data_IF_700790943698
#
_entry.id   IF_700790943698
#
_cell.length_a   1.000
_cell.length_b   1.000
_cell.length_c   1.000
_cell.angle_alpha   90.00
_cell.angle_beta   90.00
_cell.angle_gamma   90.00
#
_symmetry.space_group_name_H-M   'P 1'
#
loop_
_entity.id
_entity.type
_entity.pdbx_description
1 polymer ?
#
# COMPACT_ATOMS: atom_id res chain seq x y z
N UNK A 1 -22.31 -5.40 38.17
CA UNK A 1 -22.20 -4.54 38.87
C UNK A 1 -22.64 -2.81 37.95
N UNK A 2 -23.39 -1.62 38.11
CA UNK A 2 -23.19 -0.34 37.09
C UNK A 2 -23.06 0.40 37.89
N UNK A 3 -22.91 1.74 37.35
CA UNK A 3 -22.50 2.89 38.10
C UNK A 3 -22.75 4.13 37.04
N UNK A 4 -22.47 5.30 37.96
CA UNK A 4 -22.02 6.82 36.99
C UNK A 4 -21.57 7.71 37.47
N UNK A 5 -20.42 8.25 36.83
CA UNK A 5 -20.04 9.05 37.29
C UNK A 5 -20.08 10.63 36.19
N UNK A 6 -19.40 12.02 36.75
CA UNK A 6 -20.35 13.45 35.66
C UNK A 6 -18.76 14.03 36.24
N UNK A 7 -17.46 14.07 35.32
CA UNK A 7 -16.64 14.80 35.21
C UNK A 7 -16.95 16.30 34.52
N UNK A 8 -15.94 17.56 34.86
CA UNK A 8 -15.55 18.76 34.12
C UNK A 8 -14.45 18.32 33.07
N UNK A 9 -15.11 18.58 31.22
CA UNK A 9 -13.40 18.21 30.58
C UNK A 9 -13.02 19.51 30.30
N UNK A 10 -11.97 19.30 29.72
CA UNK A 10 -10.97 20.72 29.42
C UNK A 10 -12.00 22.18 28.69
N UNK A 11 -12.77 21.47 27.78
CA UNK A 11 -13.56 22.49 27.48
C UNK A 11 -14.93 23.05 28.20
N UNK A 12 -14.94 22.47 29.05
CA UNK A 12 -15.17 23.11 30.60
C UNK A 12 -17.17 22.77 30.27
N UNK A 13 -17.17 21.61 29.57
CA UNK A 13 -18.65 20.50 29.50
C UNK A 13 -17.99 19.48 30.53
N UNK A 14 -19.63 19.35 30.62
CA UNK A 14 -20.07 18.22 31.96
C UNK A 14 -20.01 16.99 31.15
N UNK A 15 -19.50 15.71 31.32
CA UNK A 15 -19.51 14.62 30.95
C UNK A 15 -19.55 13.62 32.29
N UNK A 16 -20.95 12.89 31.14
CA UNK A 16 -21.14 11.58 32.02
C UNK A 16 -20.32 10.13 31.63
N UNK A 17 -19.94 9.54 32.22
CA UNK A 17 -19.46 7.81 31.83
C UNK A 17 -20.29 7.09 32.97
N UNK A 18 -21.48 5.82 31.97
CA UNK A 18 -21.78 4.84 32.43
C UNK A 18 -21.29 3.74 32.32
N UNK A 19 -20.88 3.15 33.38
CA UNK A 19 -20.58 1.98 33.10
C UNK A 19 -21.12 0.82 34.16
N UNK A 20 -20.96 -0.56 33.57
CA UNK A 20 -21.33 -1.43 33.44
C UNK A 20 -20.13 -2.91 33.59
N UNK A 21 -20.10 -3.84 34.76
CA UNK A 21 -19.57 -4.60 34.53
C UNK A 21 -19.95 -5.80 35.24
N UNK A 22 -20.07 -7.03 34.22
CA UNK A 22 -20.44 -8.10 33.69
C UNK A 22 -19.76 -9.31 33.52
N UNK A 23 -20.41 -10.75 33.28
CA UNK A 23 -19.77 -12.08 33.36
C UNK A 23 -17.95 -11.23 31.83
N UNK A 24 -18.61 -10.47 31.04
CA UNK A 24 -18.10 -10.27 29.74
C UNK A 24 -16.98 -9.55 30.02
N UNK A 25 -16.85 -8.51 31.14
CA UNK A 25 -15.78 -7.65 31.53
C UNK A 25 -16.14 -6.12 32.02
N UNK A 26 -15.95 -5.28 31.79
CA UNK A 26 -15.99 -3.79 32.02
C UNK A 26 -16.24 -3.19 30.79
N UNK A 27 -17.54 -3.08 30.52
CA UNK A 27 -18.10 -1.90 29.95
C UNK A 27 -18.32 -0.49 30.56
N UNK A 28 -17.62 0.65 29.69
CA UNK A 28 -17.87 2.16 29.81
C UNK A 28 -18.67 2.90 28.60
N UNK A 29 -19.80 3.50 28.73
CA UNK A 29 -20.01 4.52 27.95
C UNK A 29 -20.16 6.00 28.15
N UNK A 30 -19.26 6.54 27.22
CA UNK A 30 -19.24 8.34 27.52
C UNK A 30 -20.96 8.39 26.88
N UNK A 31 -21.77 9.69 27.81
CA UNK A 31 -22.82 10.35 27.12
C UNK A 31 -22.49 11.57 27.60
N UNK A 32 -23.51 12.29 26.32
CA UNK A 32 -23.62 13.54 26.01
C UNK A 32 -21.77 13.84 25.10
N UNK A 33 -21.31 13.09 24.52
CA UNK A 33 -20.33 13.74 23.56
C UNK A 33 -20.44 13.90 22.50
N UNK A 34 -21.22 15.41 22.00
CA UNK A 34 -21.44 16.19 21.29
C UNK A 34 -20.01 17.01 21.51
N UNK A 35 -18.91 16.27 20.75
CA UNK A 35 -17.92 17.00 20.23
C UNK A 35 -17.95 17.36 18.76
N UNK A 36 -19.54 17.62 18.07
CA UNK A 36 -19.45 18.22 16.74
C UNK A 36 -18.63 19.29 16.89
N UNK A 37 -16.88 19.27 16.22
CA UNK A 37 -16.87 20.53 15.96
C UNK A 37 -16.87 21.15 15.01
N UNK A 38 -18.05 21.89 14.75
CA UNK A 38 -18.44 22.71 13.41
C UNK A 38 -16.97 23.06 13.22
N UNK A 39 -17.08 22.58 11.78
CA UNK A 39 -15.57 22.78 10.55
C UNK A 39 -15.72 24.21 11.06
N UNK A 40 -14.59 25.14 11.24
CA UNK A 40 -14.80 26.42 11.01
C UNK A 40 -15.15 26.84 9.68
N UNK A 41 -16.10 27.62 9.55
CA UNK A 41 -16.47 28.31 7.88
C UNK A 41 -15.41 29.06 7.72
N UNK A 42 -15.00 29.26 6.47
CA UNK A 42 -13.49 29.91 5.94
C UNK A 42 -13.91 31.01 5.92
N UNK A 43 -12.78 31.63 6.30
CA UNK A 43 -12.83 33.35 6.03
C UNK A 43 -12.84 33.54 4.80
N UNK A 44 -13.55 34.87 4.19
CA UNK A 44 -13.47 35.23 2.87
C UNK A 44 -12.32 35.14 2.12
N UNK A 45 -11.24 35.65 2.90
CA UNK A 45 -9.85 35.41 2.16
C UNK A 45 -9.55 33.95 1.41
N UNK A 46 -9.80 32.71 3.39
CA UNK A 46 -9.57 31.32 2.43
C UNK A 46 -10.45 31.04 1.19
N UNK A 47 -11.88 31.36 1.46
CA UNK A 47 -12.74 30.81 0.40
C UNK A 47 -12.56 31.82 -1.17
N UNK A 48 -11.75 32.87 -1.09
CA UNK A 48 -11.13 33.50 -2.53
C UNK A 48 -10.36 32.46 -2.93
N UNK A 49 -8.99 32.22 -2.11
CA UNK A 49 -7.81 31.57 -2.14
C UNK A 49 -8.48 30.03 -2.97
N UNK A 50 -9.38 29.58 -2.55
CA UNK A 50 -9.76 28.35 -2.88
C UNK A 50 -10.34 27.81 -4.07
N UNK A 51 -10.95 29.29 -4.52
CA UNK A 51 -12.26 29.68 -5.78
C UNK A 51 -10.16 29.86 -7.08
N UNK A 52 -9.33 30.91 -6.22
CA UNK A 52 -8.40 30.94 -7.16
C UNK A 52 -7.34 29.61 -7.72
N UNK A 53 -7.61 28.96 -6.65
CA UNK A 53 -6.46 27.69 -6.62
C UNK A 53 -7.04 27.20 -7.59
N UNK A 54 -8.38 26.54 -7.55
CA UNK A 54 -9.50 26.16 -8.44
C UNK A 54 -9.78 26.10 -9.82
N UNK A 55 -9.48 27.51 -9.70
CA UNK A 55 -9.48 27.88 -11.42
C UNK A 55 -7.92 27.71 -12.12
N UNK A 56 -6.82 27.72 -11.49
CA UNK A 56 -5.44 27.51 -11.66
C UNK A 56 -5.31 26.03 -11.50
N UNK A 57 -5.81 25.17 -11.13
CA UNK A 57 -6.06 23.78 -11.41
C UNK A 57 -6.51 23.86 -12.75
N UNK A 58 -7.88 23.78 -12.64
CA UNK A 58 -8.63 23.53 -14.05
C UNK A 58 -7.66 23.96 -15.23
N UNK A 59 -7.31 25.33 -15.32
CA UNK A 59 -6.44 25.61 -16.62
C UNK A 59 -5.35 24.74 -16.84
N UNK A 60 -4.67 24.61 -15.55
CA UNK A 60 -3.31 23.13 -15.66
C UNK A 60 -3.51 22.32 -16.01
N UNK A 61 -4.74 21.48 -15.94
CA UNK A 61 -5.33 19.82 -16.18
C UNK A 61 -5.58 19.72 -17.48
N UNK A 62 -6.54 21.13 -17.81
CA UNK A 62 -6.98 21.32 -19.71
C UNK A 62 -5.75 21.14 -20.31
N UNK A 63 -4.97 22.53 -19.84
CA UNK A 63 -3.98 22.07 -21.18
C UNK A 63 -2.86 20.91 -20.72
N UNK A 64 -2.62 20.44 -19.66
CA UNK A 64 -1.97 19.36 -19.62
C UNK A 64 -3.02 17.64 -20.48
N UNK A 65 -3.93 17.63 -20.24
CA UNK A 65 -4.96 16.76 -21.31
C UNK A 65 -5.31 16.95 -22.24
N UNK A 66 -4.72 18.38 -23.16
CA UNK A 66 -4.79 18.53 -24.73
C UNK A 66 -3.32 17.79 -25.18
N UNK A 67 -2.77 16.97 -24.07
CA UNK A 67 -1.03 16.76 -24.55
C UNK A 67 -0.56 17.55 -25.07
N UNK A 68 0.58 18.09 -23.73
CA UNK A 68 1.60 18.84 -23.89
C UNK A 68 2.24 18.58 -25.50
N UNK A 69 2.35 19.18 -26.22
CA UNK A 69 2.79 18.89 -27.46
C UNK A 69 4.41 19.08 -26.90
N UNK A 70 5.12 17.84 -26.04
CA UNK A 70 6.34 17.20 -25.46
C UNK A 70 6.87 17.38 -26.88
N UNK A 71 8.05 18.89 -27.45
CA UNK A 71 9.34 18.42 -27.75
C UNK A 71 10.27 17.58 -27.06
N UNK A 72 9.76 16.50 -26.77
CA UNK A 72 10.78 15.15 -26.36
C UNK A 72 12.07 15.30 -26.63
N UNK A 73 12.85 15.40 -25.68
CA UNK A 73 14.05 15.71 -26.26
C UNK A 73 14.29 14.00 -27.20
N UNK A 74 14.83 14.67 -28.55
CA UNK A 74 15.00 13.03 -29.11
C UNK A 74 16.62 12.47 -28.07
N UNK A 75 15.87 11.10 -28.17
CA UNK A 75 17.15 10.63 -27.76
C UNK A 75 18.53 10.58 -28.25
N UNK A 76 19.57 11.21 -27.74
CA UNK A 76 21.03 10.94 -28.35
C UNK A 76 21.17 9.82 -28.34
N UNK A 77 22.64 9.91 -29.78
CA UNK A 77 22.93 8.68 -29.93
C UNK A 77 23.07 8.14 -29.11
N UNK A 78 23.60 8.12 -28.07
CA UNK A 78 24.70 7.64 -26.87
C UNK A 78 23.30 7.06 -25.80
N UNK A 79 22.27 7.74 -25.72
CA UNK A 79 21.03 7.32 -25.22
C UNK A 79 20.54 5.96 -26.03
N UNK A 80 20.44 5.88 -27.38
CA UNK A 80 19.78 5.02 -27.95
C UNK A 80 20.98 3.92 -27.89
N UNK A 81 22.41 4.18 -28.49
CA UNK A 81 23.18 2.70 -28.11
C UNK A 81 23.14 1.92 -26.62
N UNK A 82 23.08 2.99 -25.67
CA UNK A 82 22.63 2.66 -24.28
C UNK A 82 21.91 1.30 -24.12
N UNK A 83 20.11 1.44 -24.85
CA UNK A 83 19.11 1.15 -25.00
C UNK A 83 19.33 -0.38 -25.73
N UNK A 84 19.96 0.29 -27.03
CA UNK A 84 20.47 -0.97 -28.02
C UNK A 84 20.91 -2.10 -27.16
N UNK A 85 22.06 -1.80 -26.42
CA UNK A 85 23.04 -2.65 -25.46
C UNK A 85 22.23 -3.06 -24.42
N UNK A 86 21.34 -2.81 -23.81
CA UNK A 86 20.69 -3.16 -22.44
C UNK A 86 20.01 -4.19 -22.98
N UNK A 87 19.02 -4.09 -24.22
CA UNK A 87 18.26 -5.00 -24.94
C UNK A 87 19.12 -6.08 -24.94
N UNK A 88 20.17 -6.24 -25.67
CA UNK A 88 21.02 -7.25 -26.22
C UNK A 88 21.63 -7.91 -24.99
N UNK A 89 21.87 -7.30 -23.73
CA UNK A 89 22.50 -7.87 -22.67
C UNK A 89 20.78 -8.93 -22.27
N UNK A 90 19.89 -8.14 -22.14
CA UNK A 90 18.63 -8.79 -21.68
C UNK A 90 18.55 -9.85 -22.33
N UNK A 91 18.39 -10.11 -23.83
CA UNK A 91 18.17 -10.93 -24.60
C UNK A 91 18.92 -12.18 -24.04
N UNK A 92 20.59 -12.10 -23.99
CA UNK A 92 21.41 -12.89 -23.57
C UNK A 92 21.14 -13.69 -22.57
N UNK A 93 20.69 -12.77 -21.28
CA UNK A 93 20.80 -13.41 -20.32
C UNK A 93 19.14 -14.15 -20.35
N UNK A 94 18.47 -14.26 -20.80
CA UNK A 94 17.09 -14.82 -21.19
C UNK A 94 17.20 -16.26 -21.78
N UNK A 95 18.39 -15.86 -22.84
CA UNK A 95 18.65 -17.30 -23.41
C UNK A 95 19.42 -18.21 -22.62
N UNK A 96 20.60 -17.56 -21.77
CA UNK A 96 20.92 -18.05 -20.45
C UNK A 96 20.47 -18.81 -19.11
N UNK A 97 19.44 -18.30 -19.01
CA UNK A 97 18.35 -18.64 -18.08
C UNK A 97 17.56 -20.01 -18.46
N UNK A 98 17.27 -19.99 -19.97
CA UNK A 98 16.23 -21.05 -20.48
C UNK A 98 17.42 -22.41 -20.76
N UNK A 99 18.55 -22.52 -20.96
CA UNK A 99 19.28 -23.19 -20.91
C UNK A 99 19.67 -23.55 -19.15
N UNK A 100 20.11 -22.80 -18.80
CA UNK A 100 19.96 -23.73 -17.09
C UNK A 100 18.93 -24.13 -16.69
N UNK A 101 17.85 -23.37 -17.03
CA UNK A 101 16.38 -24.47 -16.65
C UNK A 101 16.57 -26.05 -17.18
N UNK A 102 16.51 -25.58 -18.28
CA UNK A 102 16.46 -27.54 -19.42
C UNK A 102 18.03 -28.08 -18.40
N UNK A 103 18.83 -27.47 -18.69
CA UNK A 103 19.94 -28.10 -17.67
C UNK A 103 19.40 -28.97 -16.38
N UNK A 104 18.77 -28.33 -15.28
CA UNK A 104 18.45 -28.16 -14.23
C UNK A 104 17.30 -29.50 -14.26
N UNK A 105 15.95 -29.31 -15.28
CA UNK A 105 15.49 -29.93 -15.50
C UNK A 105 15.47 -31.41 -16.19
N UNK A 106 16.59 -31.68 -17.06
CA UNK A 106 17.27 -32.96 -17.13
C UNK A 106 17.97 -33.72 -15.83
N UNK A 107 19.14 -33.14 -14.98
CA UNK A 107 19.64 -33.13 -13.98
C UNK A 107 18.40 -34.29 -12.76
N UNK A 108 17.70 -32.82 -12.81
CA UNK A 108 16.56 -33.76 -12.36
C UNK A 108 15.85 -35.11 -12.63
N UNK A 109 15.56 -35.16 -13.60
CA UNK A 109 14.92 -36.71 -14.34
C UNK A 109 15.80 -37.62 -14.31
N UNK A 110 16.87 -37.27 -14.71
CA UNK A 110 18.31 -38.02 -13.73
C UNK A 110 18.40 -38.86 -12.59
N UNK A 111 18.32 -37.79 -11.98
CA UNK A 111 18.27 -37.98 -10.31
C UNK A 111 17.27 -39.07 -9.80
N UNK A 112 15.56 -38.50 -10.62
CA UNK A 112 14.41 -39.29 -9.95
C UNK A 112 14.76 -40.77 -11.04
N UNK A 113 15.41 -41.28 -11.99
CA UNK A 113 15.20 -41.90 -12.94
C UNK A 113 16.28 -43.12 -11.62
N UNK A 114 17.31 -42.67 -10.99
CA UNK A 114 18.39 -43.10 -10.54
C UNK A 114 18.28 -43.39 -8.89
N UNK A 115 17.41 -42.39 -8.12
CA UNK A 115 17.46 -42.69 -6.53
C UNK A 115 15.97 -43.98 -6.54
N UNK A 116 16.82 -44.36 -5.86
CA UNK A 116 16.06 -45.94 -4.99
C UNK A 116 15.14 -44.95 -3.76
N UNK A 117 13.96 -45.83 -4.00
CA UNK A 117 12.70 -45.13 -3.09
C UNK A 117 13.60 -45.91 -1.46
N UNK A 118 14.01 -45.01 -0.66
CA UNK A 118 14.19 -45.81 0.57
C UNK A 118 13.09 -45.80 1.27
N UNK A 119 12.44 -47.31 1.16
CA UNK A 119 11.89 -48.19 2.28
C UNK A 119 11.74 -47.85 3.53
N UNK A 120 11.16 -46.94 4.28
CA UNK A 120 11.42 -46.93 5.58
C UNK A 120 10.73 -48.01 6.28
N UNK A 121 11.90 -48.81 6.65
CA UNK A 121 11.09 -50.31 7.50
C UNK A 121 10.40 -49.70 8.99
N UNK A 122 8.89 -49.74 9.06
CA UNK A 122 8.20 -49.28 10.25
C UNK A 122 8.87 -50.34 11.99
N UNK A 123 9.74 -51.46 11.34
CA UNK A 123 9.97 -52.19 12.69
C UNK A 123 11.33 -52.09 13.43
N UNK A 124 11.36 -50.64 13.39
CA UNK A 124 12.55 -50.75 14.50
C UNK A 124 12.00 -49.58 15.60
N UNK A 125 10.80 -50.05 16.36
CA UNK A 125 10.24 -49.34 17.59
C UNK A 125 10.03 -50.48 18.68
N UNK A 126 11.63 -50.96 19.51
CA UNK A 126 11.67 -51.63 20.40
C UNK A 126 12.61 -50.47 21.49
#
# INVERSE_FOLDING_TARGET
LSGSYSFVDPKHKVRTVQYTADETGFHASLINYEDTIAQPVDSEAVRLAKEKHFLLYHKIAEANAHGVTVNLPRDSVSVGRAKDRHLQLYHKIADEHAAIAAQRQAERLVYEATSVVNDVNPDHAY
#
